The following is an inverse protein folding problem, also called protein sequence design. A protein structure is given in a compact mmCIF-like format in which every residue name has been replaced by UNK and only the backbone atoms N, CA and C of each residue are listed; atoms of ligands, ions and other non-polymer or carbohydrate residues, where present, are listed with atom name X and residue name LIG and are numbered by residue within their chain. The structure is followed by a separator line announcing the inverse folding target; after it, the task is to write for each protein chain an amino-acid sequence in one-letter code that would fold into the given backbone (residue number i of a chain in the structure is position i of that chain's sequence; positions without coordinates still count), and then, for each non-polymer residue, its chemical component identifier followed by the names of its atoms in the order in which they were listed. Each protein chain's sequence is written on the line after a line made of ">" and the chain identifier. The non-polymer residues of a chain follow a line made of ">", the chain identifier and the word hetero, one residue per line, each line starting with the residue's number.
data_IF_587434982621
#
_entry.id   IF_587434982621
#
_cell.length_a   1.000
_cell.length_b   1.000
_cell.length_c   1.000
_cell.angle_alpha   90.00
_cell.angle_beta   90.00
_cell.angle_gamma   90.00
#
_symmetry.space_group_name_H-M   'P 1'
#
loop_
_entity.id
_entity.type
_entity.pdbx_description
1 polymer ?
#
# COMPACT_ATOMS: atom_id res chain seq x y z
N UNK A 1 20.63 -3.20 1.24
CA UNK A 1 19.90 -2.32 1.54
C UNK A 1 18.51 -2.40 0.73
N UNK A 2 17.37 -2.87 0.86
CA UNK A 2 16.48 -2.63 0.24
C UNK A 2 15.48 -1.48 0.49
N UNK A 3 15.99 -0.43 -0.86
CA UNK A 3 14.79 0.65 -0.80
C UNK A 3 13.25 0.98 -0.97
N UNK A 4 12.68 1.35 -0.29
CA UNK A 4 11.44 1.22 -1.03
C UNK A 4 10.96 2.05 -1.52
N UNK A 5 10.40 1.97 -2.94
CA UNK A 5 9.81 3.27 -3.69
C UNK A 5 8.71 4.13 -3.04
N UNK A 6 9.04 5.31 -2.69
CA UNK A 6 8.00 6.18 -2.41
C UNK A 6 7.17 6.65 -3.39
N UNK A 7 5.68 6.60 -2.72
CA UNK A 7 4.48 6.82 -3.73
C UNK A 7 3.62 6.35 -3.40
N UNK A 8 2.41 5.85 -4.22
CA UNK A 8 1.13 5.23 -4.16
C UNK A 8 1.83 3.16 -4.36
N UNK A 9 0.82 2.72 -3.65
CA UNK A 9 1.04 0.87 -3.67
C UNK A 9 -0.41 0.61 -4.24
N UNK A 10 -0.69 -0.19 -4.79
CA UNK A 10 -2.17 -0.89 -4.93
C UNK A 10 -2.20 -2.23 -4.27
N UNK A 11 -2.90 -2.30 -3.61
CA UNK A 11 -3.34 -4.09 -2.88
C UNK A 11 -3.64 -4.70 -4.18
N UNK A 12 -3.30 -5.74 -3.91
CA UNK A 12 -4.02 -6.75 -4.91
C UNK A 12 -5.12 -6.96 -4.95
N UNK A 13 -6.09 -6.15 -4.03
CA UNK A 13 -6.95 -6.12 -3.71
C UNK A 13 -8.09 -5.13 -4.10
N UNK A 14 -7.56 -4.22 -4.80
CA UNK A 14 -7.48 -2.78 -5.67
C UNK A 14 -7.19 -1.78 -4.43
N UNK A 15 -7.29 -1.72 -3.17
CA UNK A 15 -7.40 -0.41 -2.90
C UNK A 15 -5.99 0.13 -2.65
N UNK A 16 -5.79 1.70 -2.46
CA UNK A 16 -4.52 1.97 -2.67
C UNK A 16 -3.83 3.03 -1.42
N UNK A 17 -2.85 2.86 -1.39
CA UNK A 17 -1.96 3.47 -0.12
C UNK A 17 -1.08 4.25 -0.41
N UNK A 18 -0.95 5.19 0.59
CA UNK A 18 0.36 6.09 0.46
C UNK A 18 1.80 5.53 1.54
N UNK A 19 3.18 5.29 0.85
CA UNK A 19 3.77 4.74 1.46
C UNK A 19 4.80 5.97 2.66
N UNK A 20 4.43 6.10 4.10
CA UNK A 20 5.28 7.04 4.55
C UNK A 20 6.27 6.51 5.09
N UNK A 21 7.02 5.39 5.02
CA UNK A 21 8.00 5.24 5.02
C UNK A 21 8.45 3.92 5.92
N UNK A 22 9.87 3.56 5.91
CA UNK A 22 10.25 1.79 6.82
C UNK A 22 10.76 2.59 7.74
N UNK A 23 10.85 2.07 9.22
CA UNK A 23 11.05 1.79 10.47
C UNK A 23 11.58 0.24 10.93
N UNK A 24 11.75 0.86 12.31
CA UNK A 24 12.31 -0.61 12.44
C UNK A 24 11.67 -0.64 13.82
N UNK A 25 11.60 -2.14 14.22
CA UNK A 25 10.79 -2.30 15.19
C UNK A 25 11.40 -2.48 16.58
N UNK A 26 11.42 -1.73 17.45
CA UNK A 26 12.29 -1.24 18.76
C UNK A 26 12.74 -2.55 19.31
N UNK A 27 12.09 -3.26 19.56
CA UNK A 27 12.42 -4.91 20.14
C UNK A 27 13.31 -5.85 19.17
N UNK A 28 12.31 -6.03 17.75
CA UNK A 28 13.01 -7.17 17.06
C UNK A 28 14.17 -7.12 16.26
N UNK A 29 14.28 -5.23 15.76
CA UNK A 29 14.78 -4.92 14.91
C UNK A 29 14.57 -5.13 13.14
N UNK A 30 13.26 -5.70 13.33
CA UNK A 30 12.68 -6.34 12.04
C UNK A 30 12.49 -4.64 10.94
N UNK A 31 12.54 -4.78 9.86
CA UNK A 31 12.21 -3.66 9.29
C UNK A 31 10.31 -3.65 8.95
N UNK A 32 10.10 -2.19 9.39
CA UNK A 32 8.65 -2.63 9.53
C UNK A 32 8.12 -1.14 8.04
N UNK A 33 7.04 -1.37 7.57
CA UNK A 33 6.70 -0.41 6.29
C UNK A 33 5.50 0.32 6.99
N UNK A 34 5.54 1.80 6.75
CA UNK A 34 4.13 2.27 7.41
C UNK A 34 3.69 3.25 6.63
N UNK A 35 2.80 2.57 5.97
CA UNK A 35 1.46 3.11 5.12
C UNK A 35 0.03 3.63 5.52
N UNK A 36 -0.52 4.29 4.62
CA UNK A 36 -1.81 4.64 5.51
C UNK A 36 -2.81 5.15 3.85
N UNK A 37 -4.10 4.32 4.88
CA UNK A 37 -5.18 3.75 3.75
C UNK A 37 -5.61 5.37 2.73
N UNK A 38 -5.71 5.46 1.30
CA UNK A 38 -6.10 6.53 0.63
C UNK A 38 -7.60 6.16 0.09
N UNK A 39 -8.11 5.50 1.08
CA UNK A 39 -9.66 4.97 0.95
C UNK A 39 -10.56 5.08 2.49
N UNK A 40 -11.29 5.35 2.82
CA UNK A 40 -12.50 5.05 3.91
C UNK A 40 -12.38 3.90 4.01
N UNK A 41 -12.55 3.74 5.14
CA UNK A 41 -12.54 2.41 6.02
C UNK A 41 -12.66 2.41 7.79
N UNK A 42 -12.86 0.99 8.72
CA UNK A 42 -13.68 1.72 9.47
C UNK A 42 -11.88 1.28 10.22
N UNK A 43 -11.72 1.95 11.47
CA UNK A 43 -10.23 1.61 11.94
C UNK A 43 -8.94 2.48 11.11
N UNK A 44 -8.37 2.39 12.20
CA UNK A 44 -6.97 3.08 11.70
C UNK A 44 -6.70 3.43 10.17
N UNK A 45 -6.28 4.54 9.65
CA UNK A 45 -5.98 4.55 8.38
C UNK A 45 -4.85 3.95 8.40
N UNK A 46 -3.76 4.40 8.99
CA UNK A 46 -1.84 4.12 9.19
C UNK A 46 -2.16 2.84 9.32
N UNK A 47 -1.43 2.12 8.87
CA UNK A 47 -1.15 0.41 8.76
C UNK A 47 0.16 0.47 8.61
N UNK A 48 0.66 -0.47 9.57
CA UNK A 48 1.98 -1.30 9.45
C UNK A 48 2.14 -2.36 9.27
N UNK A 49 3.18 -3.18 8.55
CA UNK A 49 2.98 -4.38 8.64
C UNK A 49 5.02 -4.51 7.98
N UNK A 50 5.75 -5.89 8.50
CA UNK A 50 6.98 -6.47 8.41
C UNK A 50 6.89 -6.35 6.47
N UNK A 51 8.39 -5.56 6.36
CA UNK A 51 8.27 -5.13 5.06
C UNK A 51 9.11 -6.51 3.85
N UNK A 52 9.20 -7.73 5.08
CA UNK A 52 9.41 -8.92 4.57
C UNK A 52 9.12 -10.05 5.04
N UNK A 53 8.63 -11.54 4.98
CA UNK A 53 8.70 -12.24 5.94
C UNK A 53 7.33 -12.87 5.10
N UNK A 54 6.27 -13.78 5.33
CA UNK A 54 5.37 -14.57 4.73
C UNK A 54 4.18 -13.54 4.49
N UNK A 55 4.07 -12.76 5.48
CA UNK A 55 2.99 -11.35 5.49
C UNK A 55 3.42 -9.90 4.73
N UNK A 56 4.63 -9.86 4.53
CA UNK A 56 5.87 -8.90 4.40
C UNK A 56 5.03 -7.85 3.44
N UNK A 57 5.80 -6.70 3.17
CA UNK A 57 5.13 -5.73 2.03
C UNK A 57 5.12 -6.18 0.92
N UNK A 58 6.31 -6.58 0.70
CA UNK A 58 7.22 -7.00 0.00
C UNK A 58 6.92 -8.55 -0.82
N UNK A 59 5.83 -9.31 -0.68
CA UNK A 59 6.03 -10.54 -0.42
C UNK A 59 4.44 -10.50 -2.06
N UNK A 60 4.36 -11.96 -2.25
CA UNK A 60 3.65 -12.30 -3.56
C UNK A 60 2.50 -13.03 -3.44
N UNK A 61 1.20 -12.47 -3.95
CA UNK A 61 0.09 -13.86 -3.19
C UNK A 61 -0.49 -14.47 -4.61
N UNK A 62 -0.78 -15.46 -4.86
CA UNK A 62 -1.90 -16.31 -5.78
C UNK A 62 -2.95 -15.50 -5.75
N UNK A 63 -3.26 -15.34 -6.89
CA UNK A 63 -4.43 -14.66 -7.74
C UNK A 63 -4.60 -15.18 -8.83
N UNK A 64 -5.90 -16.45 -8.54
CA UNK A 64 -6.53 -17.28 -9.85
C UNK A 64 -5.47 -17.79 -10.79
N UNK A 65 -4.67 -18.59 -9.83
CA UNK A 65 -3.60 -19.24 -10.75
C UNK A 65 -2.05 -18.52 -11.05
N UNK A 66 -2.05 -17.08 -11.08
CA UNK A 66 -1.03 -16.47 -10.95
C UNK A 66 -0.54 -15.64 -9.87
N UNK A 67 0.88 -15.35 -9.72
CA UNK A 67 1.54 -14.66 -9.07
C UNK A 67 1.95 -13.73 -8.88
N UNK A 68 1.37 -12.54 -8.17
CA UNK A 68 1.12 -11.09 -8.20
C UNK A 68 1.70 -10.77 -6.68
N UNK A 69 2.28 -9.07 -6.82
CA UNK A 69 2.75 -8.40 -5.28
C UNK A 69 1.32 -8.28 -4.81
N UNK A 70 2.06 -8.54 -3.56
CA UNK A 70 1.13 -8.11 -2.22
C UNK A 70 0.53 -6.39 -2.51
N UNK A 71 1.85 -5.75 -2.78
CA UNK A 71 1.61 -4.62 -3.12
C UNK A 71 2.35 -3.88 -4.23
N UNK A 72 1.66 -3.15 -5.49
CA UNK A 72 1.96 -3.01 -6.85
C UNK A 72 2.43 -1.78 -6.48
N UNK A 73 3.90 -0.64 -6.97
CA UNK A 73 4.10 0.54 -6.92
C UNK A 73 3.16 1.04 -8.42
N UNK A 74 1.98 2.34 -8.38
CA UNK A 74 1.52 2.98 -9.27
C UNK A 74 1.79 4.11 -9.72
N UNK A 75 2.83 4.50 -9.03
CA UNK A 75 3.32 6.26 -9.42
C UNK A 75 3.47 7.27 -7.95
N UNK A 76 3.62 8.38 -8.13
CA UNK A 76 3.36 9.48 -7.18
C UNK A 76 1.44 9.98 -6.92
N UNK A 77 0.72 9.15 -7.78
CA UNK A 77 -0.11 9.61 -7.61
C UNK A 77 -1.60 8.46 -7.85
N UNK A 78 -3.15 8.78 -7.19
CA UNK A 78 -3.70 7.58 -7.78
C UNK A 78 -4.70 8.48 -9.33
N UNK A 79 -4.86 7.04 -9.65
CA UNK A 79 -4.79 7.31 -11.31
C UNK A 79 -5.54 8.21 -12.00
N UNK A 80 -5.64 9.28 -12.69
CA UNK A 80 -6.45 10.61 -13.05
C UNK A 80 -8.23 10.05 -13.00
N UNK A 81 -8.02 9.31 -13.91
CA UNK A 81 -9.64 8.48 -14.09
C UNK A 81 -10.66 8.23 -12.93
N UNK A 82 -9.86 7.93 -11.73
CA UNK A 82 -10.73 7.42 -10.63
C UNK A 82 -10.73 8.76 -9.66
N UNK A 83 -9.73 9.59 -10.00
CA UNK A 83 -9.77 11.13 -9.42
C UNK A 83 -10.85 11.64 -9.99
N UNK A 84 -11.15 11.62 -11.33
CA UNK A 84 -11.81 12.73 -11.99
C UNK A 84 -13.58 12.51 -11.28
N UNK A 85 -13.45 10.80 -11.56
CA UNK A 85 -15.17 10.36 -10.96
C UNK A 85 -15.54 10.38 -9.59
N UNK A 86 -14.49 10.55 -9.08
CA UNK A 86 -14.27 10.81 -7.43
C UNK A 86 -14.80 12.27 -7.37
N UNK A 87 -14.27 13.52 -8.00
CA UNK A 87 -14.67 14.74 -7.73
C UNK A 87 -15.53 14.63 -8.73
N UNK A 88 -16.52 14.20 -9.56
CA UNK A 88 -17.73 14.19 -9.92
C UNK A 88 -18.49 14.49 -9.43
N UNK A 89 -19.22 13.44 -8.52
CA UNK A 89 -19.35 12.58 -7.82
C UNK A 89 -19.90 13.64 -5.96
N UNK A 90 -18.32 14.49 -6.33
CA UNK A 90 -18.73 15.31 -4.99
C UNK A 90 -18.83 16.62 -5.39
N UNK A 91 -19.35 17.19 -6.77
CA UNK A 91 -19.04 18.46 -6.99
C UNK A 91 -21.09 18.59 -7.50
N UNK A 92 -21.86 17.45 -6.86
CA UNK A 92 -23.64 17.72 -7.14
C UNK A 92 -23.82 19.22 -6.13
#
# INVERSE_FOLDING_TARGET
>A
MTELRSGVYRHYKGDHYQLIGVGEHTETHEAMVVYVALHARPGPRIRIRPLNGAEGFLTTVELKGKTVPRFAWIGNEIPTERWDADLQQQSV
#
